data_IF_275186440205
#
_entry.id   IF_275186440205
#
_cell.length_a   1.000
_cell.length_b   1.000
_cell.length_c   1.000
_cell.angle_alpha   90.00
_cell.angle_beta   90.00
_cell.angle_gamma   90.00
#
_symmetry.space_group_name_H-M   'P 1'
#
loop_
_entity.id
_entity.type
_entity.pdbx_description
1 polymer ?
#
# COMPACT_ATOMS: atom_id res chain seq x y z
N UNK A 1 18.59 27.20 -4.61
CA UNK A 1 17.18 27.44 -4.99
C UNK A 1 17.18 25.71 -5.79
N UNK A 2 16.78 24.76 -4.48
CA UNK A 2 17.02 23.13 -5.25
C UNK A 2 15.82 23.17 -5.50
N UNK A 3 15.83 22.01 -6.98
CA UNK A 3 14.76 21.67 -7.68
C UNK A 3 13.95 20.47 -6.67
N UNK A 4 13.32 21.10 -6.83
CA UNK A 4 12.17 20.05 -5.90
C UNK A 4 11.60 18.74 -6.52
N UNK A 5 12.40 18.19 -6.61
CA UNK A 5 11.90 16.87 -7.42
C UNK A 5 10.38 16.48 -7.26
N UNK A 6 9.46 16.62 -8.58
CA UNK A 6 8.38 16.25 -8.50
C UNK A 6 8.18 15.12 -8.01
N UNK A 7 7.38 14.80 -6.97
CA UNK A 7 6.76 13.03 -6.50
C UNK A 7 6.37 12.50 -7.79
N UNK A 8 6.46 11.16 -8.20
CA UNK A 8 5.60 10.87 -9.49
C UNK A 8 4.87 9.99 -8.62
N UNK A 9 3.60 10.07 -8.48
CA UNK A 9 2.67 9.52 -8.18
C UNK A 9 1.80 8.88 -9.12
N UNK A 10 1.26 7.40 -9.21
CA UNK A 10 0.27 6.48 -9.69
C UNK A 10 -0.81 7.60 -10.35
N UNK A 11 -0.79 7.93 -11.31
CA UNK A 11 -2.26 8.87 -11.67
C UNK A 11 -3.31 7.90 -12.26
N UNK A 12 -3.24 6.77 -13.45
CA UNK A 12 -3.97 6.41 -14.04
C UNK A 12 -4.56 4.83 -13.14
N UNK A 13 -5.62 4.08 -13.40
CA UNK A 13 -6.14 2.93 -13.03
C UNK A 13 -5.41 1.28 -13.42
N UNK A 14 -4.76 2.39 -14.66
CA UNK A 14 -4.24 1.23 -15.20
C UNK A 14 -2.32 1.05 -14.44
N UNK A 15 -1.78 2.06 -14.20
CA UNK A 15 -0.48 2.01 -13.07
C UNK A 15 -0.94 1.17 -11.73
N UNK A 16 -1.97 1.34 -11.23
CA UNK A 16 -2.53 0.90 -9.92
C UNK A 16 -2.19 -0.70 -10.23
N UNK A 17 -3.51 -0.73 -11.03
CA UNK A 17 -3.42 -2.49 -11.30
C UNK A 17 -2.10 -3.49 -11.44
N UNK A 18 -1.41 -2.64 -12.29
CA UNK A 18 -0.07 -3.07 -12.65
C UNK A 18 0.78 -2.89 -11.76
N UNK A 19 0.56 -1.66 -10.64
CA UNK A 19 1.36 -1.87 -9.33
C UNK A 19 0.86 -3.21 -8.01
N UNK A 20 -0.26 -3.31 -8.29
CA UNK A 20 -0.99 -4.16 -7.58
C UNK A 20 -0.40 -6.12 -8.31
N UNK A 21 -0.48 -6.07 -9.72
CA UNK A 21 0.10 -7.03 -9.84
C UNK A 21 1.50 -7.70 -9.86
N UNK A 22 2.68 -6.27 -9.92
CA UNK A 22 3.57 -6.49 -9.63
C UNK A 22 4.11 -6.97 -8.24
N UNK A 23 3.05 -6.45 -7.29
CA UNK A 23 3.76 -6.50 -5.33
C UNK A 23 3.13 -8.00 -5.84
N UNK A 24 1.95 -8.68 -6.32
CA UNK A 24 1.79 -9.65 -6.06
C UNK A 24 2.53 -10.89 -6.71
N UNK A 25 3.15 -10.73 -7.85
CA UNK A 25 4.36 -11.24 -8.34
C UNK A 25 5.20 -11.12 -7.51
N UNK A 26 5.87 -10.21 -6.89
CA UNK A 26 7.37 -10.22 -6.11
C UNK A 26 6.85 -11.04 -4.82
N UNK A 27 5.64 -11.07 -4.25
CA UNK A 27 5.57 -11.77 -3.14
C UNK A 27 5.45 -13.53 -3.63
N UNK A 28 5.24 -13.72 -4.98
CA UNK A 28 5.26 -14.99 -5.34
C UNK A 28 6.99 -15.74 -5.93
N UNK A 29 7.33 -14.51 -6.23
CA UNK A 29 8.90 -15.07 -6.38
C UNK A 29 9.78 -14.68 -5.73
N UNK A 30 9.26 -14.81 -4.06
CA UNK A 30 10.58 -14.23 -3.08
C UNK A 30 10.95 -13.50 -3.13
N UNK A 31 10.21 -11.52 -3.12
CA UNK A 31 10.25 -11.00 -2.67
C UNK A 31 11.75 -9.69 -3.36
N UNK A 32 12.10 -10.56 -4.40
CA UNK A 32 12.91 -9.85 -5.58
C UNK A 32 11.98 -8.70 -6.13
N UNK A 33 12.05 -7.40 -6.39
CA UNK A 33 11.88 -6.37 -6.94
C UNK A 33 12.12 -6.35 -8.58
N UNK A 34 10.98 -6.44 -9.54
CA UNK A 34 11.74 -6.39 -10.86
C UNK A 34 12.59 -5.05 -10.94
N UNK A 35 13.25 -4.96 -11.73
CA UNK A 35 14.39 -4.05 -12.42
C UNK A 35 14.00 -3.56 -13.58
N UNK A 36 13.43 -4.31 -14.29
CA UNK A 36 13.71 -4.58 -15.99
C UNK A 36 12.45 -4.38 -16.14
N UNK A 37 11.75 -3.48 -17.20
CA UNK A 37 10.70 -3.16 -17.97
C UNK A 37 10.25 -4.24 -18.69
N UNK A 38 10.87 -4.59 -19.36
CA UNK A 38 10.95 -6.16 -20.17
C UNK A 38 10.30 -7.43 -19.47
N UNK A 39 11.28 -7.19 -18.14
CA UNK A 39 10.77 -8.46 -17.41
C UNK A 39 9.52 -8.57 -16.46
N UNK A 40 8.95 -7.60 -15.95
CA UNK A 40 7.65 -6.92 -15.55
C UNK A 40 6.35 -7.19 -16.76
N UNK A 41 6.68 -6.69 -17.49
CA UNK A 41 6.14 -7.16 -18.98
C UNK A 41 5.88 -8.54 -19.11
N UNK A 42 6.51 -9.47 -19.35
CA UNK A 42 6.69 -10.86 -20.02
C UNK A 42 5.83 -11.13 -18.17
N UNK A 43 6.57 -10.66 -17.02
CA UNK A 43 5.28 -11.43 -16.32
C UNK A 43 4.32 -11.16 -15.84
N UNK A 44 3.35 -9.82 -16.04
CA UNK A 44 2.12 -9.78 -16.35
C UNK A 44 1.94 -10.48 -17.49
N UNK A 45 2.45 -10.32 -18.38
CA UNK A 45 1.91 -11.07 -19.52
C UNK A 45 1.50 -12.62 -19.44
N UNK A 46 2.14 -13.40 -18.61
CA UNK A 46 2.04 -14.50 -18.28
C UNK A 46 0.87 -14.92 -17.07
N UNK A 47 0.90 -13.91 -16.16
CA UNK A 47 -0.03 -13.86 -15.01
C UNK A 47 -1.32 -13.13 -15.18
N UNK A 48 -1.74 -12.23 -15.73
CA UNK A 48 -2.81 -11.55 -16.40
C UNK A 48 -2.98 -11.47 -17.68
N UNK A 49 -4.45 -12.11 -17.42
CA UNK A 49 -4.74 -12.01 -19.23
C UNK A 49 -5.40 -10.56 -19.57
N UNK A 50 -5.93 -10.08 -18.67
CA UNK A 50 -6.96 -8.75 -19.09
C UNK A 50 -5.45 -7.73 -19.00
N UNK A 51 -4.74 -7.55 -18.12
CA UNK A 51 -3.35 -6.52 -18.93
C UNK A 51 -2.87 -7.15 -20.21
N UNK A 52 -2.92 -8.52 -20.29
CA UNK A 52 -2.20 -8.73 -21.72
C UNK A 52 -3.37 -8.20 -22.59
N UNK A 53 -4.58 -7.91 -22.67
CA UNK A 53 -5.34 -7.82 -24.14
C UNK A 53 -4.68 -6.19 -24.50
N UNK A 54 -4.18 -5.26 -23.44
CA UNK A 54 -3.92 -4.18 -23.71
C UNK A 54 -2.59 -3.88 -25.18
N UNK A 55 -2.51 -2.74 -25.56
CA UNK A 55 -1.54 -2.33 -26.87
C UNK A 55 -0.38 -2.27 -25.80
N UNK A 56 0.66 -2.67 -26.52
CA UNK A 56 2.49 -3.20 -26.28
C UNK A 56 2.81 -2.02 -25.57
N UNK A 57 2.51 -0.43 -26.35
CA UNK A 57 2.86 0.62 -25.91
C UNK A 57 2.52 0.86 -24.42
N UNK A 58 1.01 1.44 -24.65
CA UNK A 58 1.12 1.75 -23.16
C UNK A 58 0.80 1.05 -21.89
N UNK A 59 1.32 -0.20 -22.40
CA UNK A 59 1.33 -1.70 -21.23
C UNK A 59 3.11 -1.08 -20.67
N UNK A 60 4.00 -0.66 -21.61
CA UNK A 60 5.48 -0.67 -21.33
C UNK A 60 5.84 0.80 -20.62
N UNK A 61 4.93 2.26 -20.86
CA UNK A 61 5.38 3.28 -20.60
C UNK A 61 4.04 3.26 -19.13
N UNK A 62 3.33 2.39 -18.79
CA UNK A 62 2.69 3.13 -17.78
C UNK A 62 3.79 1.94 -16.64
N UNK A 63 3.94 0.76 -17.42
CA UNK A 63 5.33 -0.43 -16.26
C UNK A 63 6.17 0.75 -15.90
N UNK A 64 7.21 1.16 -16.97
CA UNK A 64 8.02 2.41 -16.78
C UNK A 64 7.75 3.28 -15.77
N UNK A 65 6.45 4.18 -15.70
CA UNK A 65 6.24 4.97 -14.45
C UNK A 65 5.84 4.50 -13.31
N UNK A 66 5.60 2.83 -12.74
CA UNK A 66 5.48 2.53 -11.54
C UNK A 66 6.95 2.18 -11.28
N UNK A 67 7.83 1.41 -11.95
CA UNK A 67 9.31 1.20 -11.75
C UNK A 67 9.83 2.43 -11.45
N UNK A 68 10.00 3.43 -12.40
CA UNK A 68 10.06 5.20 -11.52
C UNK A 68 10.14 5.44 -10.32
N UNK A 69 8.44 5.44 -9.83
CA UNK A 69 7.60 5.56 -8.80
C UNK A 69 8.55 4.54 -7.84
N UNK A 70 8.25 3.39 -8.10
CA UNK A 70 9.38 2.65 -7.00
C UNK A 70 11.04 2.99 -6.71
N UNK A 71 11.61 3.46 -7.54
CA UNK A 71 13.17 3.63 -7.87
C UNK A 71 13.24 5.48 -7.09
N UNK A 72 12.17 6.27 -7.08
CA UNK A 72 11.98 6.85 -6.31
C UNK A 72 11.61 7.23 -4.99
N UNK A 73 10.89 6.50 -4.51
CA UNK A 73 10.30 6.05 -3.35
C UNK A 73 11.76 5.07 -2.38
N UNK A 74 12.15 4.26 -3.32
CA UNK A 74 13.64 3.76 -2.81
C UNK A 74 14.79 4.29 -2.33
N UNK A 75 14.99 5.75 -3.92
CA UNK A 75 16.12 6.78 -3.25
C UNK A 75 15.68 8.26 -2.53
N UNK A 76 14.44 8.42 -2.43
CA UNK A 76 13.89 9.11 -1.61
C UNK A 76 14.07 8.67 -0.08
N UNK A 77 13.47 7.41 0.27
CA UNK A 77 14.08 6.58 1.62
C UNK A 77 15.42 6.81 1.73
N UNK A 78 16.74 7.02 1.01
CA UNK A 78 18.14 6.80 1.26
C UNK A 78 18.37 8.19 1.77
N UNK A 79 17.60 8.99 1.53
CA UNK A 79 18.26 10.52 1.86
C UNK A 79 17.45 10.72 3.70
N UNK A 80 16.81 9.57 4.11
CA UNK A 80 15.57 9.41 5.16
C UNK A 80 15.85 8.66 6.06
N UNK A 81 17.04 8.05 5.86
CA UNK A 81 17.27 7.46 7.18
C UNK A 81 18.05 8.16 8.27
N UNK A 82 17.57 9.00 8.82
CA UNK A 82 17.80 9.88 9.96
C UNK A 82 16.56 10.34 10.66
N UNK A 83 15.84 10.13 10.39
CA UNK A 83 14.42 10.37 10.78
C UNK A 83 13.43 9.15 11.88
N UNK A 84 13.82 7.84 10.95
CA UNK A 84 12.37 6.84 11.46
C UNK A 84 13.13 5.88 12.21
N UNK A 85 14.05 6.26 13.06
CA UNK A 85 14.28 5.49 14.60
C UNK A 85 13.55 5.79 16.05
N UNK A 86 13.13 7.20 15.71
CA UNK A 86 12.40 7.68 16.91
C UNK A 86 10.59 7.96 17.14
N UNK A 87 10.17 7.00 16.27
CA UNK A 87 9.01 6.92 16.38
C UNK A 87 8.66 5.58 16.38
N UNK A 88 9.43 4.17 16.76
CA UNK A 88 9.09 3.11 17.25
C UNK A 88 9.27 2.65 18.63
N UNK A 89 10.35 3.65 19.16
CA UNK A 89 10.24 4.56 20.64
C UNK A 89 8.80 4.72 21.58
N UNK A 90 7.75 5.18 20.65
CA UNK A 90 6.55 5.35 21.26
C UNK A 90 5.82 4.66 21.56
N UNK A 91 5.28 3.00 21.11
CA UNK A 91 4.74 2.34 20.53
C UNK A 91 4.88 1.21 21.80
N UNK A 92 5.80 1.52 23.15
CA UNK A 92 5.54 0.63 23.75
C UNK A 92 5.27 1.26 24.67
N UNK A 93 3.67 1.82 24.70
CA UNK A 93 3.21 2.38 25.89
C UNK A 93 1.60 2.04 26.06
N UNK A 94 0.85 1.13 25.05
CA UNK A 94 -0.43 0.97 25.54
C UNK A 94 -0.92 -0.15 25.88
N UNK A 95 -0.36 -1.33 26.04
CA UNK A 95 -0.73 -2.18 26.53
C UNK A 95 -1.93 -2.49 27.30
N UNK A 96 -3.45 -1.41 27.21
CA UNK A 96 -4.38 -2.20 28.32
C UNK A 96 -5.91 -1.56 27.45
N UNK A 97 -5.83 -1.88 26.13
CA UNK A 97 -7.27 -1.47 25.51
C UNK A 97 -8.17 -3.15 25.15
N UNK A 98 -7.62 -4.10 26.37
CA UNK A 98 -8.44 -5.37 26.56
C UNK A 98 -9.75 -5.63 27.24
N UNK A 99 -9.53 -4.52 28.46
CA UNK A 99 -10.79 -3.72 28.86
C UNK A 99 -11.78 -3.34 28.91
N UNK A 100 -11.52 -2.33 27.80
CA UNK A 100 -13.00 -1.41 27.66
C UNK A 100 -13.52 -1.96 26.87
N UNK A 101 -13.40 -3.27 25.87
CA UNK A 101 -14.93 -3.98 25.45
C UNK A 101 -16.23 -4.45 26.97
N UNK A 102 -15.65 -5.21 27.43
CA UNK A 102 -16.09 -5.87 28.39
C UNK A 102 -16.93 -5.21 29.07
N UNK A 103 -16.32 -3.56 29.57
CA UNK A 103 -17.32 -2.69 30.10
C UNK A 103 -18.67 -2.42 29.57
N UNK A 104 -18.08 -1.89 27.74
CA UNK A 104 -19.45 -1.53 27.40
C UNK A 104 -20.39 -2.76 26.96
N UNK A 105 -20.17 -3.89 26.96
CA UNK A 105 -21.11 -5.21 27.03
C UNK A 105 -22.18 -5.06 28.42
N UNK A 106 -21.08 -5.18 29.34
CA UNK A 106 -22.33 -4.93 30.45
C UNK A 106 -22.99 -3.69 30.13
N UNK A 107 -22.80 -2.30 30.11
CA UNK A 107 -24.14 -1.50 29.69
C UNK A 107 -25.53 -1.35 29.32
N UNK A 108 -24.85 -2.44 28.38
CA UNK A 108 -26.40 -2.41 27.15
C UNK A 108 -27.65 -3.46 27.65
N UNK A 109 -27.15 -4.19 28.94
CA UNK A 109 -28.25 -5.33 29.25
C UNK A 109 -29.10 -4.92 30.63
N UNK A 110 -28.62 -3.52 31.00
CA UNK A 110 -29.53 -3.19 32.01
C UNK A 110 -30.53 -2.34 31.79
N UNK A 111 -31.12 -1.80 31.19
CA UNK A 111 -32.15 -0.55 31.04
C UNK A 111 -33.37 -0.95 30.03
N UNK A 112 -34.13 -2.32 31.04
CA UNK A 112 -35.46 -2.28 30.58
C UNK A 112 -36.27 -1.50 32.20
N UNK A 113 -36.71 -0.27 31.54
CA UNK A 113 -37.64 1.10 32.34
C UNK A 113 -38.29 1.41 31.81
N UNK A 114 -39.80 0.35 31.14
CA UNK A 114 -40.35 0.89 30.51
C UNK A 114 -41.39 2.23 31.49
N UNK A 115 -41.87 3.34 30.76
CA UNK A 115 -42.54 4.14 31.45
C UNK A 115 -43.89 3.96 30.20
N UNK A 116 -44.90 3.44 31.49
CA UNK A 116 -46.23 3.98 31.03
C UNK A 116 -46.81 5.49 31.44
N UNK A 117 -47.73 5.56 30.78
CA UNK A 117 -48.19 7.30 30.95
C UNK A 117 -49.43 6.88 31.21
N UNK A 118 -50.11 7.19 32.61
CA UNK A 118 -50.98 7.79 33.27
C UNK A 118 -51.61 9.42 33.64
#
# INVERSE_FOLDING_TARGET
MAPSKSRITLRSRLESDIDRVLNQLESSNGSQRFKSTSEAYDAIQRSNSSLRRLKKRPLEDAIDRVLLFHKQEADDSSDSEAALEEAEAAAMGESNSGFLLNRQMVACYGIETTPTPV
#
